data_IF_486551775401
#
_entry.id   IF_486551775401
#
_cell.length_a   1.000
_cell.length_b   1.000
_cell.length_c   1.000
_cell.angle_alpha   90.00
_cell.angle_beta   90.00
_cell.angle_gamma   90.00
#
_symmetry.space_group_name_H-M   'P 1'
#
loop_
_entity.id
_entity.type
_entity.pdbx_description
1 polymer ?
#
# COMPACT_ATOMS: atom_id res chain seq x y z
N UNK A 1 14.17 35.04 -30.84
CA UNK A 1 13.26 34.41 -31.24
C UNK A 1 12.95 33.35 -29.64
N UNK A 2 11.69 33.82 -29.76
CA UNK A 2 11.54 33.65 -27.70
C UNK A 2 10.95 31.90 -27.81
N UNK A 3 10.52 31.27 -26.25
CA UNK A 3 9.85 30.97 -25.87
C UNK A 3 10.04 29.13 -26.08
N UNK A 4 11.45 29.36 -24.53
CA UNK A 4 10.83 27.73 -24.34
C UNK A 4 9.76 27.74 -23.40
N UNK A 5 8.48 27.25 -23.60
CA UNK A 5 7.20 27.14 -22.63
C UNK A 5 8.03 25.73 -21.47
N UNK A 6 8.15 26.43 -20.87
CA UNK A 6 8.15 25.51 -19.14
C UNK A 6 6.86 25.46 -18.85
N UNK A 7 6.40 24.22 -19.16
CA UNK A 7 5.36 23.57 -18.72
C UNK A 7 5.32 23.69 -17.11
N UNK A 8 4.87 25.03 -16.64
CA UNK A 8 4.05 24.95 -15.33
C UNK A 8 3.27 24.57 -14.90
N UNK A 9 3.60 23.36 -14.55
CA UNK A 9 2.91 22.24 -13.39
C UNK A 9 2.40 23.39 -12.65
N UNK A 10 1.49 24.13 -12.74
CA UNK A 10 0.83 24.67 -11.23
C UNK A 10 0.21 23.57 -10.19
N UNK A 11 1.19 23.97 -9.58
CA UNK A 11 1.11 23.09 -8.26
C UNK A 11 -1.05 23.50 -7.77
N UNK A 12 -1.58 22.49 -8.10
CA UNK A 12 -3.05 22.49 -7.85
C UNK A 12 -3.14 22.12 -6.69
N UNK A 13 -3.20 22.69 -5.38
CA UNK A 13 -3.79 21.95 -4.02
C UNK A 13 -4.64 20.35 -4.45
N UNK A 14 -4.27 19.66 -4.10
CA UNK A 14 -5.05 18.45 -3.87
C UNK A 14 -6.15 18.43 -3.20
N UNK A 15 -6.97 17.90 -4.26
CA UNK A 15 -8.85 17.86 -3.71
C UNK A 15 -8.75 16.90 -2.33
N UNK A 16 -9.61 17.36 -1.88
CA UNK A 16 -9.85 16.19 -0.35
C UNK A 16 -9.91 14.81 -1.31
N UNK A 17 -10.55 15.05 -2.58
CA UNK A 17 -11.12 13.79 -3.67
C UNK A 17 -9.54 12.99 -4.24
N UNK A 18 -8.82 14.01 -4.99
CA UNK A 18 -7.49 13.07 -5.59
C UNK A 18 -7.15 12.61 -4.00
N UNK A 19 -6.68 13.21 -3.07
CA UNK A 19 -5.77 12.47 -1.60
C UNK A 19 -6.74 11.38 -1.71
N UNK A 20 -7.56 11.10 -1.08
CA UNK A 20 -8.07 10.36 -0.89
C UNK A 20 -8.21 8.94 -1.73
N UNK A 21 -8.45 9.31 -2.99
CA UNK A 21 -8.03 8.24 -4.48
C UNK A 21 -6.93 7.76 -4.39
N UNK A 22 -5.87 8.10 -3.98
CA UNK A 22 -4.33 8.15 -3.87
C UNK A 22 -4.55 7.33 -2.54
N UNK A 23 -4.55 7.46 -1.52
CA UNK A 23 -4.79 6.95 -0.34
C UNK A 23 -5.61 5.31 -0.93
N UNK A 24 -6.40 5.56 -1.00
CA UNK A 24 -7.02 4.38 -1.88
C UNK A 24 -6.33 3.18 -2.74
N UNK A 25 -5.36 3.97 -3.58
CA UNK A 25 -4.88 3.25 -4.34
C UNK A 25 -3.76 2.69 -4.00
N UNK A 26 -3.03 3.18 -3.42
CA UNK A 26 -1.63 2.76 -2.17
C UNK A 26 -1.99 1.59 -1.71
N UNK A 27 -3.60 1.53 -0.52
CA UNK A 27 -3.77 0.55 0.00
C UNK A 27 -4.48 -0.51 -0.68
N UNK A 28 -5.17 -0.11 -1.68
CA UNK A 28 -5.59 -1.41 -2.12
C UNK A 28 -4.75 -2.16 -3.66
N UNK A 29 -3.83 -3.11 -2.62
CA UNK A 29 -3.31 -3.77 -3.59
C UNK A 29 -4.10 -5.75 -3.37
N UNK A 30 -2.71 -6.10 -3.94
CA UNK A 30 -3.45 -7.69 -4.33
C UNK A 30 -3.89 -8.05 -3.24
N UNK A 31 -3.52 -8.29 -1.73
CA UNK A 31 -3.95 -8.71 -0.64
C UNK A 31 -5.75 -8.57 -0.53
N UNK A 32 -5.94 -7.10 -1.09
CA UNK A 32 -7.34 -6.41 -0.09
C UNK A 32 -8.12 -6.92 -1.83
N UNK A 33 -8.02 -8.02 -2.52
CA UNK A 33 -8.68 -8.51 -3.35
C UNK A 33 -8.68 -10.10 -3.27
N UNK A 34 -7.24 -10.39 -2.85
CA UNK A 34 -7.82 -12.05 -2.54
C UNK A 34 -8.14 -12.49 -1.19
N UNK A 35 -8.02 -11.68 -0.07
CA UNK A 35 -8.08 -12.14 1.10
C UNK A 35 -10.00 -12.13 1.14
N UNK A 36 -10.79 -10.88 0.55
CA UNK A 36 -11.81 -10.94 0.62
C UNK A 36 -12.37 -12.03 -0.27
N UNK A 37 -11.93 -12.64 -1.11
CA UNK A 37 -12.55 -13.77 -2.25
C UNK A 37 -12.58 -15.13 -1.28
N UNK A 38 -11.30 -15.33 -0.73
CA UNK A 38 -10.86 -16.23 0.02
C UNK A 38 -12.33 -16.72 1.30
N UNK A 39 -12.57 -15.24 1.97
CA UNK A 39 -13.20 -15.01 2.60
C UNK A 39 -14.70 -15.60 2.83
N UNK A 40 -15.17 -14.50 1.81
CA UNK A 40 -16.49 -15.07 1.19
C UNK A 40 -16.47 -16.48 1.11
N UNK A 41 -15.69 -16.80 0.15
CA UNK A 41 -16.18 -18.71 0.00
C UNK A 41 -15.85 -19.57 1.28
N UNK A 42 -15.20 -19.38 2.39
CA UNK A 42 -14.95 -19.66 3.97
C UNK A 42 -16.32 -19.26 4.50
N UNK A 43 -16.90 -18.26 4.97
CA UNK A 43 -18.04 -17.63 5.64
C UNK A 43 -19.41 -17.82 5.37
N UNK A 44 -19.19 -18.21 3.84
CA UNK A 44 -20.86 -18.92 3.92
C UNK A 44 -22.10 -17.74 4.12
N UNK A 45 -23.02 -18.59 4.78
CA UNK A 45 -23.93 -17.61 4.90
C UNK A 45 -23.59 -16.89 6.87
N UNK A 46 -22.75 -16.90 6.70
CA UNK A 46 -22.17 -15.68 8.17
C UNK A 46 -20.94 -14.73 7.09
N UNK A 47 -21.05 -14.93 6.45
CA UNK A 47 -19.89 -13.24 5.61
C UNK A 47 -20.08 -12.12 6.82
N UNK A 48 -21.32 -11.74 6.78
CA UNK A 48 -21.35 -10.23 8.05
C UNK A 48 -20.56 -10.17 9.32
N UNK A 49 -20.03 -11.36 9.59
CA UNK A 49 -19.41 -11.76 11.07
C UNK A 49 -17.69 -11.80 10.37
N UNK A 50 -17.68 -12.26 9.38
CA UNK A 50 -16.37 -11.99 8.57
C UNK A 50 -15.77 -11.03 8.58
N UNK A 51 -16.71 -10.10 7.07
CA UNK A 51 -16.55 -8.75 6.79
C UNK A 51 -16.04 -8.24 7.57
N UNK A 52 -16.80 -7.89 9.04
CA UNK A 52 -16.66 -7.05 10.00
C UNK A 52 -15.03 -7.55 10.28
N UNK A 53 -14.79 -8.48 10.98
CA UNK A 53 -13.52 -8.52 11.11
C UNK A 53 -12.48 -8.49 10.58
N UNK A 54 -12.47 -8.75 8.84
CA UNK A 54 -11.73 -7.99 7.73
C UNK A 54 -11.93 -6.83 8.44
N UNK A 55 -12.62 -6.36 8.02
CA UNK A 55 -12.58 -4.06 8.08
C UNK A 55 -11.94 -3.70 8.90
N UNK A 56 -12.29 -4.46 10.13
CA UNK A 56 -11.02 -4.15 11.65
C UNK A 56 -9.57 -4.11 11.46
N UNK A 57 -9.18 -5.25 10.62
CA UNK A 57 -7.80 -5.42 10.56
C UNK A 57 -7.04 -4.76 9.00
N UNK A 58 -8.16 -5.05 7.95
CA UNK A 58 -7.83 -4.18 7.01
C UNK A 58 -7.89 -2.66 7.18
N UNK A 59 -8.56 -2.31 7.23
CA UNK A 59 -8.56 -0.70 6.98
C UNK A 59 -8.37 0.20 8.32
N UNK A 60 -8.84 -0.59 9.76
CA UNK A 60 -8.80 0.14 10.75
C UNK A 60 -7.47 0.92 11.50
N UNK A 61 -7.06 -0.77 11.21
CA UNK A 61 -5.40 -1.05 11.66
C UNK A 61 -4.51 0.16 11.34
N UNK A 62 -4.53 -0.09 9.63
CA UNK A 62 -3.27 0.51 8.46
C UNK A 62 -4.00 2.23 8.98
N UNK A 63 -5.35 2.59 9.21
CA UNK A 63 -5.28 3.59 8.85
C UNK A 63 -4.53 4.51 10.62
N UNK A 64 -4.69 3.51 11.26
CA UNK A 64 -4.00 3.79 12.61
C UNK A 64 -2.33 4.20 12.56
N UNK A 65 -1.75 3.02 11.85
CA UNK A 65 -0.51 3.19 11.66
C UNK A 65 -0.24 4.66 10.55
N UNK A 66 -1.05 4.78 9.88
CA UNK A 66 -1.15 6.14 9.20
C UNK A 66 -0.88 7.34 10.18
N UNK A 67 -2.28 7.46 10.47
CA UNK A 67 -2.34 8.76 11.42
C UNK A 67 -0.96 8.53 12.71
N UNK A 68 -0.46 7.58 12.99
CA UNK A 68 0.44 7.38 13.99
C UNK A 68 1.76 8.14 13.16
N UNK A 69 2.35 8.08 11.69
CA UNK A 69 3.46 7.93 11.07
C UNK A 69 3.19 9.44 11.05
N UNK A 70 1.71 10.22 10.35
CA UNK A 70 1.50 11.86 10.25
C UNK A 70 2.08 12.35 11.47
N UNK A 71 1.65 11.41 12.66
CA UNK A 71 2.50 12.61 13.91
C UNK A 71 3.93 12.49 14.16
N UNK A 72 4.67 11.41 13.34
CA UNK A 72 5.97 11.73 13.26
C UNK A 72 6.31 12.29 11.93
N UNK A 73 5.79 13.14 11.03
CA UNK A 73 6.34 13.65 9.88
C UNK A 73 6.53 12.77 8.48
N UNK A 74 6.08 11.53 8.93
CA UNK A 74 6.57 10.51 7.90
C UNK A 74 7.83 10.13 8.44
N UNK A 75 8.57 10.29 9.26
CA UNK A 75 10.38 9.70 9.77
C UNK A 75 9.90 8.18 10.37
N UNK A 76 9.90 7.46 9.40
CA UNK A 76 9.76 5.86 9.88
C UNK A 76 11.30 5.87 10.92
N UNK A 77 12.37 6.22 11.04
CA UNK A 77 13.60 6.15 11.72
C UNK A 77 13.12 6.65 13.05
N UNK A 78 12.24 7.97 13.23
CA UNK A 78 12.16 8.32 14.81
C UNK A 78 11.36 7.85 14.96
N UNK A 79 10.07 7.35 14.64
CA UNK A 79 9.07 6.20 14.99
C UNK A 79 9.87 5.06 15.82
N UNK A 80 10.40 4.15 14.91
CA UNK A 80 11.03 2.81 15.66
C UNK A 80 11.98 3.27 16.29
N UNK A 81 12.80 4.43 16.39
CA UNK A 81 14.08 4.99 17.60
C UNK A 81 13.29 5.01 19.21
N UNK A 82 11.80 5.25 19.10
CA UNK A 82 11.37 5.26 20.37
C UNK A 82 11.68 3.75 21.11
N UNK A 83 11.48 2.83 20.37
CA UNK A 83 11.82 1.24 21.30
C UNK A 83 13.33 0.88 21.37
N UNK A 84 14.32 1.97 20.53
CA UNK A 84 15.60 1.53 20.79
C UNK A 84 16.97 1.74 19.42
N UNK A 85 18.04 1.92 19.27
CA UNK A 85 18.59 2.54 18.21
C UNK A 85 18.93 0.82 17.34
N UNK A 86 19.06 0.03 18.56
CA UNK A 86 19.39 -1.46 18.02
C UNK A 86 17.84 -2.34 17.39
N UNK A 87 16.83 -2.09 18.31
CA UNK A 87 15.47 -2.74 18.28
C UNK A 87 15.08 -2.42 16.95
N UNK A 88 14.76 -0.63 16.96
CA UNK A 88 14.26 -0.09 15.79
C UNK A 88 14.60 -0.34 14.51
N UNK A 89 16.30 -0.42 14.15
CA UNK A 89 16.87 -0.77 12.83
C UNK A 89 16.58 -2.34 12.72
N UNK A 90 16.52 -3.18 13.43
CA UNK A 90 16.16 -4.61 13.15
C UNK A 90 14.95 -4.50 12.90
N UNK A 91 13.41 -4.22 13.41
CA UNK A 91 12.15 -4.14 12.71
C UNK A 91 12.15 -3.53 11.68
N UNK A 92 12.95 -2.40 11.29
CA UNK A 92 12.43 -1.74 9.94
C UNK A 92 12.96 -2.54 9.21
N UNK A 93 13.91 -3.41 9.67
CA UNK A 93 15.13 -4.02 8.11
C UNK A 93 14.14 -5.42 7.74
N UNK A 94 13.63 -5.63 9.06
CA UNK A 94 12.23 -7.16 9.15
C UNK A 94 11.01 -6.85 7.98
N UNK A 95 10.47 -5.42 8.47
CA UNK A 95 9.90 -4.89 8.05
C UNK A 95 9.89 -4.88 6.51
N UNK A 96 10.84 -4.32 6.01
CA UNK A 96 11.41 -4.69 4.61
C UNK A 96 11.46 -5.75 3.75
N UNK A 97 12.18 -6.55 4.46
CA UNK A 97 12.60 -7.88 3.83
C UNK A 97 11.04 -8.55 3.74
N UNK A 98 10.40 -8.26 5.05
CA UNK A 98 9.01 -8.86 4.69
C UNK A 98 8.31 -8.38 3.54
N UNK A 99 7.68 -7.32 3.46
CA UNK A 99 7.17 -6.67 2.29
C UNK A 99 7.81 -6.56 0.74
N UNK A 100 9.17 -7.25 0.73
CA UNK A 100 9.91 -6.85 -0.35
C UNK A 100 10.01 -8.19 -0.27
N UNK A 101 11.49 -9.16 -0.47
CA UNK A 101 11.86 -10.56 -0.78
C UNK A 101 11.06 -11.63 0.08
N UNK A 102 10.77 -11.67 1.09
CA UNK A 102 10.58 -12.90 1.73
C UNK A 102 8.78 -13.18 1.91
N UNK A 103 8.18 -11.91 1.88
CA UNK A 103 6.79 -12.61 1.85
C UNK A 103 6.00 -11.71 0.60
N UNK A 104 5.93 -10.66 0.68
CA UNK A 104 5.00 -9.88 -0.17
C UNK A 104 4.85 -9.83 -2.17
N UNK A 105 6.41 -9.41 -2.26
CA UNK A 105 6.60 -10.24 -3.42
C UNK A 105 6.58 -11.76 -3.71
N UNK A 106 6.99 -12.51 -3.09
CA UNK A 106 6.70 -14.01 -4.17
C UNK A 106 5.43 -14.73 -3.53
N UNK A 107 4.51 -13.78 -3.08
CA UNK A 107 3.02 -14.48 -2.25
C UNK A 107 2.29 -13.69 -3.87
N UNK A 108 2.82 -12.59 -4.37
CA UNK A 108 1.89 -12.10 -5.69
C UNK A 108 2.66 -12.97 -6.81
N UNK A 109 3.45 -13.62 -6.85
CA UNK A 109 3.98 -14.42 -7.81
C UNK A 109 3.39 -15.25 -7.63
N UNK A 110 3.11 -16.31 -6.81
CA UNK A 110 2.28 -17.77 -5.98
C UNK A 110 0.99 -17.72 -6.76
N UNK A 111 0.42 -16.41 -6.20
CA UNK A 111 -1.17 -16.21 -6.68
C UNK A 111 -1.42 -16.26 -7.99
N UNK A 112 -0.23 -15.31 -8.74
CA UNK A 112 -0.34 -15.26 -9.93
C UNK A 112 -0.46 -16.62 -10.65
N UNK A 113 0.63 -17.32 -10.48
CA UNK A 113 0.84 -18.58 -11.02
C UNK A 113 -0.41 -19.02 -10.52
N UNK A 114 -0.67 -19.59 -9.50
CA UNK A 114 -2.21 -20.68 -9.09
C UNK A 114 -2.86 -20.29 -10.54
N UNK A 115 -3.18 -18.52 -10.18
CA UNK A 115 -4.60 -17.89 -11.29
C UNK A 115 -4.59 -18.49 -12.53
N UNK A 116 -3.30 -18.49 -13.16
CA UNK A 116 -3.06 -18.84 -14.83
C UNK A 116 -3.11 -20.63 -14.67
N UNK A 117 -2.33 -20.86 -13.83
CA UNK A 117 -2.93 -22.54 -14.05
C UNK A 117 -4.42 -22.91 -13.67
N UNK A 118 -5.11 -22.26 -12.85
CA UNK A 118 -6.49 -22.42 -13.28
C UNK A 118 -7.44 -21.93 -14.26
N UNK A 119 -6.84 -21.20 -15.34
CA UNK A 119 -7.51 -20.77 -16.29
C UNK A 119 -6.87 -22.10 -17.50
N UNK A 120 -6.68 -23.17 -17.44
CA UNK A 120 -6.27 -24.00 -18.48
C UNK A 120 -4.71 -24.57 -18.71
N UNK A 121 -3.85 -23.18 -18.41
CA UNK A 121 -2.81 -23.51 -18.61
C UNK A 121 -1.67 -24.42 -18.28
N UNK A 122 -2.33 -25.35 -17.40
CA UNK A 122 -1.26 -26.54 -16.71
C UNK A 122 -0.95 -27.73 -17.84
N UNK A 123 -0.96 -27.15 -18.88
CA UNK A 123 -0.60 -28.60 -20.10
C UNK A 123 1.05 -27.80 -20.34
N UNK A 124 1.57 -26.59 -20.43
CA UNK A 124 2.70 -26.15 -20.96
C UNK A 124 3.92 -27.21 -19.37
N UNK A 125 4.96 -27.62 -19.83
CA UNK A 125 6.02 -28.49 -19.05
C UNK A 125 7.11 -27.24 -18.83
N UNK A 126 7.53 -26.29 -19.36
CA UNK A 126 8.35 -25.42 -19.45
C UNK A 126 7.44 -24.17 -17.94
N UNK A 127 6.34 -24.03 -17.48
CA UNK A 127 5.89 -23.55 -16.80
C UNK A 127 5.57 -24.28 -15.30
N UNK A 128 6.73 -24.41 -15.05
CA UNK A 128 6.90 -24.42 -13.20
C UNK A 128 7.01 -23.95 -12.52
N UNK A 129 6.76 -23.69 -11.24
CA UNK A 129 6.55 -22.45 -10.50
C UNK A 129 8.21 -21.78 -10.16
N UNK A 130 8.91 -22.12 -10.06
CA UNK A 130 10.48 -21.78 -10.18
C UNK A 130 10.55 -21.02 -11.63
N UNK A 131 10.17 -21.44 -13.32
CA UNK A 131 10.24 -20.90 -13.98
C UNK A 131 9.67 -19.52 -14.06
N UNK A 132 8.19 -19.76 -13.58
CA UNK A 132 7.36 -18.88 -13.92
C UNK A 132 8.23 -17.20 -12.75
N UNK A 133 8.76 -17.79 -11.21
CA UNK A 133 9.11 -16.81 -10.35
C UNK A 133 10.36 -16.10 -11.27
N UNK A 134 11.34 -17.12 -11.99
CA UNK A 134 12.07 -16.35 -12.72
C UNK A 134 11.78 -15.48 -13.67
N UNK A 135 10.76 -15.37 -14.33
CA UNK A 135 10.11 -15.02 -15.31
C UNK A 135 9.24 -13.65 -14.51
N UNK A 136 8.58 -13.45 -13.60
CA UNK A 136 8.33 -12.93 -13.20
C UNK A 136 9.10 -11.96 -12.52
N UNK A 137 9.64 -12.29 -11.57
CA UNK A 137 11.00 -11.14 -10.92
C UNK A 137 11.93 -10.57 -12.18
N UNK A 138 12.47 -10.98 -13.49
CA UNK A 138 13.12 -10.57 -14.04
C UNK A 138 12.26 -9.47 -14.95
N UNK A 139 10.58 -9.72 -15.43
CA UNK A 139 9.71 -8.65 -15.67
C UNK A 139 9.46 -7.26 -14.67
N UNK A 140 9.32 -8.06 -13.24
CA UNK A 140 9.19 -6.89 -12.06
C UNK A 140 10.35 -5.82 -12.02
N UNK A 141 11.56 -6.74 -12.40
CA UNK A 141 13.26 -5.89 -12.42
C UNK A 141 13.55 -4.74 -13.07
N UNK A 142 12.60 -5.17 -14.60
CA UNK A 142 12.88 -4.40 -15.73
C UNK A 142 11.67 -3.03 -15.85
N UNK A 143 10.72 -3.26 -14.95
CA UNK A 143 9.78 -2.39 -15.26
C UNK A 143 10.21 -1.10 -13.26
N UNK A 144 10.68 -2.29 -12.32
CA UNK A 144 11.28 -1.23 -11.71
C UNK A 144 12.95 -0.77 -11.73
N UNK A 145 13.54 -0.99 -13.11
CA UNK A 145 14.54 0.19 -12.81
C UNK A 145 14.30 0.93 -13.84
N UNK A 146 13.18 1.73 -14.07
CA UNK A 146 13.25 3.06 -14.35
C UNK A 146 11.88 3.90 -13.18
N UNK A 147 12.53 3.88 -12.09
CA UNK A 147 11.20 4.76 -11.58
C UNK A 147 10.52 5.64 -11.90
N UNK A 148 11.07 6.88 -12.56
CA UNK A 148 9.82 7.98 -12.85
C UNK A 148 9.05 7.16 -13.79
N UNK A 149 8.54 6.12 -14.61
CA UNK A 149 7.73 5.91 -15.47
C UNK A 149 6.52 5.10 -14.36
N UNK A 150 7.17 4.58 -13.48
CA UNK A 150 6.21 3.61 -12.30
C UNK A 150 5.22 4.28 -11.70
N UNK A 151 5.40 5.59 -11.15
CA UNK A 151 4.19 6.29 -10.74
C UNK A 151 3.32 6.40 -11.45
N UNK A 152 3.52 6.61 -12.32
CA UNK A 152 2.95 6.89 -13.42
C UNK A 152 2.08 6.27 -13.79
N UNK A 153 2.56 4.95 -14.15
CA UNK A 153 1.95 3.53 -14.45
C UNK A 153 0.95 3.15 -13.47
N UNK A 154 1.25 2.65 -12.41
CA UNK A 154 0.53 3.04 -11.06
C UNK A 154 -1.20 3.76 -10.99
N UNK A 155 -0.45 4.66 -11.55
CA UNK A 155 -1.80 5.61 -10.97
C UNK A 155 -2.80 5.83 -12.22
N UNK A 156 -1.79 5.81 -13.35
CA UNK A 156 -2.72 6.25 -14.82
C UNK A 156 -3.27 5.03 -15.32
N UNK A 157 -2.61 3.37 -15.13
CA UNK A 157 -3.55 3.18 -15.68
C UNK A 157 -3.30 1.42 -14.93
N UNK A 158 -2.68 1.39 -13.59
CA UNK A 158 -2.94 0.06 -13.29
C UNK A 158 -4.23 0.45 -11.74
N UNK A 159 -4.21 1.45 -11.25
CA UNK A 159 -5.68 1.50 -10.57
C UNK A 159 -6.91 1.93 -11.06
N UNK A 160 -6.75 1.89 -12.63
CA UNK A 160 -8.07 2.19 -13.30
C UNK A 160 -8.13 0.77 -13.64
N UNK A 161 -7.46 0.20 -14.13
CA UNK A 161 -7.83 -1.24 -14.29
C UNK A 161 -7.93 -1.83 -13.12
N UNK A 162 -7.60 -1.99 -12.15
CA UNK A 162 -8.06 -3.10 -11.09
C UNK A 162 -9.43 -2.64 -11.00
N UNK A 163 -9.69 -1.24 -10.20
CA UNK A 163 -11.04 -0.75 -10.01
C UNK A 163 -11.88 -1.12 -11.06
N UNK A 164 -11.60 -1.12 -12.54
CA UNK A 164 -12.71 -1.82 -13.45
C UNK A 164 -12.62 -3.10 -13.10
N UNK A 165 -11.94 -4.21 -13.24
CA UNK A 165 -11.17 -5.45 -12.10
C UNK A 165 -12.57 -5.96 -11.34
N UNK A 166 -11.90 -5.00 -10.23
CA UNK A 166 -13.50 -5.75 -9.04
C UNK A 166 -14.89 -4.95 -9.22
N UNK A 167 -15.02 -3.99 -9.93
CA UNK A 167 -16.37 -3.34 -10.29
C UNK A 167 -17.38 -4.73 -10.91
N UNK A 168 -16.64 -5.56 -11.90
CA UNK A 168 -16.48 -6.38 -12.69
C UNK A 168 -16.78 -7.72 -11.79
N UNK A 169 -16.23 -8.14 -10.94
CA UNK A 169 -15.97 -9.43 -9.73
C UNK A 169 -17.25 -8.98 -9.12
N UNK A 170 -17.24 -7.75 -8.77
CA UNK A 170 -18.20 -7.60 -7.49
C UNK A 170 -19.91 -7.37 -8.15
N UNK A 171 -20.14 -6.64 -9.40
CA UNK A 171 -21.37 -7.02 -10.30
C UNK A 171 -21.71 -8.21 -10.92
N UNK A 172 -20.71 -9.02 -11.31
CA UNK A 172 -21.06 -10.52 -11.64
C UNK A 172 -20.96 -11.58 -10.40
N UNK A 173 -20.69 -11.46 -9.45
CA UNK A 173 -20.73 -11.56 -7.79
C UNK A 173 -22.20 -11.67 -7.50
N UNK A 174 -22.73 -10.62 -7.34
CA UNK A 174 -23.96 -9.83 -7.06
C UNK A 174 -25.34 -10.35 -8.19
N UNK A 175 -25.29 -10.78 -9.37
CA UNK A 175 -25.96 -11.52 -10.19
C UNK A 175 -25.76 -12.93 -10.40
N UNK A 176 -25.11 -13.90 -10.09
CA UNK A 176 -24.53 -15.20 -10.07
C UNK A 176 -24.30 -15.48 -8.86
N UNK A 177 -25.21 -15.17 -7.47
CA UNK A 177 -24.97 -15.42 -6.35
C UNK A 177 -25.63 -16.96 -6.10
N UNK A 178 -24.93 -18.08 -5.76
CA UNK A 178 -25.02 -18.78 -5.41
C UNK A 178 -26.47 -18.51 -3.77
N UNK A 179 -27.54 -19.90 -3.66
CA UNK A 179 -27.96 -19.80 -2.40
C UNK A 179 -27.27 -19.86 -1.58
N UNK A 180 -26.66 -19.21 -0.11
CA UNK A 180 -25.87 -19.45 1.06
C UNK A 180 -25.73 -20.92 1.53
N UNK A 181 -24.92 -21.68 1.07
CA UNK A 181 -24.97 -23.09 1.66
C UNK A 181 -24.41 -22.56 3.54
N UNK A 182 -25.33 -23.25 4.33
CA UNK A 182 -25.09 -23.45 5.90
C UNK A 182 -23.72 -23.30 6.70
N UNK A 183 -22.98 -22.61 6.63
CA UNK A 183 -22.22 -23.05 7.40
C UNK A 183 -21.92 -24.14 8.64
N UNK A 184 -21.00 -24.68 8.52
CA UNK A 184 -20.62 -25.60 10.06
C UNK A 184 -19.55 -24.91 10.99
N UNK A 185 -19.63 -23.93 10.48
CA UNK A 185 -18.06 -22.79 11.31
C UNK A 185 -19.29 -21.91 12.02
N UNK A 186 -18.46 -21.53 13.09
CA UNK A 186 -18.77 -20.49 14.41
C UNK A 186 -18.92 -19.51 14.03
N UNK A 187 -19.72 -18.23 14.59
CA UNK A 187 -19.88 -16.78 14.39
C UNK A 187 -18.60 -16.25 14.62
N UNK A 188 -17.91 -16.95 15.54
CA UNK A 188 -16.71 -16.81 16.42
C UNK A 188 -15.42 -17.03 15.31
N UNK A 189 -15.52 -17.99 15.05
CA UNK A 189 -14.41 -18.87 14.10
C UNK A 189 -14.31 -17.79 12.64
N UNK A 190 -15.75 -17.76 12.40
CA UNK A 190 -15.98 -16.54 11.20
C UNK A 190 -14.84 -15.48 11.16
N UNK A 191 -15.45 -15.15 12.54
CA UNK A 191 -14.87 -13.70 12.56
C UNK A 191 -13.26 -13.33 12.96
N UNK A 192 -13.09 -14.16 13.28
CA UNK A 192 -11.38 -14.73 13.62
C UNK A 192 -10.90 -14.69 12.22
N UNK A 193 -11.66 -15.65 11.25
CA UNK A 193 -11.04 -15.27 9.96
C UNK A 193 -10.92 -14.79 9.59
N UNK A 194 -11.63 -13.64 9.48
CA UNK A 194 -11.90 -12.47 8.62
C UNK A 194 -10.04 -11.67 9.52
N UNK A 195 -10.84 -11.31 11.09
CA UNK A 195 -9.57 -10.64 11.50
C UNK A 195 -8.09 -10.57 11.40
N UNK A 196 -7.87 -12.09 10.67
CA UNK A 196 -6.82 -12.95 10.36
C UNK A 196 -6.49 -12.92 8.62
N UNK A 197 -7.40 -12.85 8.20
CA UNK A 197 -7.50 -12.54 6.49
C UNK A 197 -6.91 -10.86 6.30
N UNK A 198 -7.36 -10.50 6.98
CA UNK A 198 -7.32 -8.36 6.89
C UNK A 198 -5.50 -8.37 7.46
N UNK A 199 -4.81 -8.87 8.52
CA UNK A 199 -3.91 -9.33 9.17
C UNK A 199 -2.99 -9.33 8.00
N UNK A 200 -3.30 -10.27 7.26
CA UNK A 200 -2.22 -10.91 6.03
C UNK A 200 -2.51 -9.91 4.63
N UNK A 201 -3.25 -9.13 4.91
CA UNK A 201 -2.95 -7.62 3.54
C UNK A 201 -1.95 -7.58 3.57
N UNK A 202 -0.97 -7.37 4.70
CA UNK A 202 -0.09 -6.54 4.91
C UNK A 202 0.26 -4.92 5.09
N UNK A 203 -1.02 -4.40 4.75
CA UNK A 203 -1.06 -3.24 4.19
C UNK A 203 -0.63 -2.04 5.91
N UNK A 204 -0.61 -2.67 6.77
CA UNK A 204 -0.08 -2.11 8.20
C UNK A 204 0.86 -2.11 8.36
N UNK A 205 2.05 -2.92 7.67
CA UNK A 205 3.24 -2.73 7.64
C UNK A 205 3.66 -1.88 6.44
N UNK A 206 3.09 -1.85 5.52
CA UNK A 206 3.66 -0.61 4.36
C UNK A 206 3.11 1.00 5.02
N UNK A 207 2.13 0.88 5.61
CA UNK A 207 1.77 1.96 6.20
C UNK A 207 2.66 3.03 7.43
N UNK A 208 3.24 2.23 7.72
CA UNK A 208 4.62 2.44 8.45
C UNK A 208 5.98 3.27 7.77
N UNK A 209 6.39 2.16 6.63
CA UNK A 209 7.39 2.67 5.55
C UNK A 209 7.41 2.90 4.59
N UNK A 210 6.06 3.70 4.00
CA UNK A 210 5.88 4.45 3.12
C UNK A 210 7.03 5.49 2.96
N UNK A 211 7.81 5.70 2.35
CA UNK A 211 8.96 7.28 2.71
C UNK A 211 8.13 8.16 1.99
N UNK A 212 7.34 7.96 1.03
CA UNK A 212 6.66 9.41 0.46
C UNK A 212 5.52 9.63 1.27
N UNK A 213 5.21 9.06 1.94
CA UNK A 213 3.87 9.47 2.64
C UNK A 213 4.33 10.93 3.68
N UNK A 214 4.94 10.83 4.82
CA UNK A 214 5.03 12.10 4.81
C UNK A 214 5.37 13.22 4.29
N UNK A 215 5.83 12.99 3.05
CA UNK A 215 6.53 13.90 2.23
C UNK A 215 5.50 14.33 1.24
N UNK A 216 4.72 13.36 0.94
CA UNK A 216 2.70 13.77 0.07
C UNK A 216 2.29 14.40 0.60
N UNK A 217 2.53 14.07 1.87
CA UNK A 217 1.25 14.32 2.74
C UNK A 217 1.38 16.08 3.23
N UNK A 218 2.19 15.92 3.65
CA UNK A 218 3.24 17.18 3.70
C UNK A 218 2.87 18.42 2.85
N UNK A 219 2.96 18.31 1.09
CA UNK A 219 2.42 18.80 0.71
C UNK A 219 0.76 19.45 -0.16
N UNK A 220 0.03 18.57 1.06
CA UNK A 220 -1.26 19.03 0.98
C UNK A 220 -1.21 20.78 2.11
N UNK A 221 -2.13 21.63 1.49
CA UNK A 221 -2.39 22.84 1.67
C UNK A 221 -2.12 23.04 3.07
N UNK A 222 -1.39 23.45 4.11
CA UNK A 222 -1.49 24.49 4.81
C UNK A 222 -2.56 25.23 5.07
N UNK A 223 -3.59 25.30 5.68
CA UNK A 223 -4.51 26.31 5.63
C UNK A 223 -3.69 27.97 5.93
N UNK A 224 -3.89 28.89 5.48
CA UNK A 224 -3.10 29.85 5.79
C UNK A 224 -4.11 30.19 7.15
N UNK A 225 -3.03 30.46 8.65
CA UNK A 225 -3.49 31.05 9.68
C UNK A 225 -3.92 32.12 9.60
N UNK A 226 -4.66 32.40 10.10
CA UNK A 226 -5.32 33.98 10.24
C UNK A 226 -3.94 34.69 10.34
N UNK A 227 -3.74 35.54 9.44
CA UNK A 227 -2.59 37.23 10.27
C UNK A 227 -3.13 37.52 11.21
N UNK A 228 -2.26 37.28 11.94
CA UNK A 228 -2.39 38.05 13.49
C UNK A 228 -1.24 37.54 14.47
N UNK A 229 -0.12 37.60 14.57
CA UNK A 229 0.43 38.94 14.93
C UNK A 229 1.99 38.94 15.28
N UNK A 230 2.54 39.92 15.13
CA UNK A 230 4.02 40.15 14.75
C UNK A 230 4.17 40.09 16.65
N UNK A 231 5.52 39.47 17.46
CA UNK A 231 5.77 39.99 18.53
C UNK A 231 5.61 38.49 19.56
N UNK A 232 6.73 37.93 18.93
CA UNK A 232 7.80 37.07 20.29
C UNK A 232 9.18 36.92 19.42
N UNK A 233 10.20 37.49 20.29
CA UNK A 233 11.20 37.14 19.79
C UNK A 233 11.83 35.89 20.19
N UNK A 234 12.42 35.22 18.86
CA UNK A 234 13.70 34.14 19.51
C UNK A 234 14.49 34.10 18.44
N UNK A 235 15.82 34.91 18.73
CA UNK A 235 17.34 35.35 18.75
C UNK A 235 17.94 33.89 17.83
N UNK A 236 18.12 34.57 16.98
CA UNK A 236 18.75 33.82 15.84
C UNK A 236 20.26 32.60 16.29
N UNK A 237 20.64 31.46 15.71
CA UNK A 237 21.44 31.03 15.79
C UNK A 237 22.13 31.11 14.51
N UNK A 238 23.34 31.66 13.99
CA UNK A 238 24.45 31.31 13.20
C UNK A 238 24.48 29.66 12.85
N UNK A 239 24.28 30.06 11.48
CA UNK A 239 25.21 28.86 10.91
C UNK A 239 26.01 29.16 10.01
N UNK A 240 26.84 29.70 10.41
CA UNK A 240 28.38 29.51 9.68
C UNK A 240 28.62 27.55 9.44
N UNK A 241 28.72 27.58 8.39
CA UNK A 241 30.00 26.99 8.33
C UNK A 241 30.02 26.27 6.78
N UNK A 242 30.92 26.42 5.98
CA UNK A 242 31.44 26.26 4.21
C UNK A 242 31.78 24.88 4.18
N UNK A 243 30.79 24.11 3.21
CA UNK A 243 31.30 23.39 2.52
C UNK A 243 33.09 23.21 2.30
N UNK A 244 33.87 22.56 3.23
CA UNK A 244 35.27 22.25 2.36
C UNK A 244 35.21 20.68 1.59
N UNK A 245 34.97 20.61 0.53
CA UNK A 245 35.78 20.02 -0.18
C UNK A 245 37.48 19.49 0.58
N UNK A 246 37.88 18.44 0.56
CA UNK A 246 39.16 18.29 -0.22
C UNK A 246 38.94 16.63 0.28
N UNK A 247 39.07 15.56 -1.48
CA UNK A 247 39.77 14.34 -0.93
C UNK A 247 41.00 14.85 -1.26
N UNK A 248 41.83 13.44 -0.45
CA UNK A 248 43.23 13.05 -1.30
C UNK A 248 42.71 11.32 -0.87
#
# INVERSE_FOLDING_TARGET
MNTTAVVDVTARKPSIWSTGLAMFAMFFGAGNIVFPIALGQYTQDKNLYGMLGMVITAVLVPLMGLLAMMLYEGNYNAFFRRIGKLPGFTVVLLILGLIGPFAGIPRCITISYSTLTAFGLEGLSWMNLGSFSVISCVVIFLFAYRPNKILTLLGLVLTPILLLSLAVIVIKGALTMPAAMSSLNTRWETFSYGLLGGYNTMDLLAAFLDPDSGRFWMAAPRSPGPLLSTLALYPARPTSRRFHQYAL
#
